data_IF_029493248182
#
_entry.id   IF_029493248182
#
_cell.length_a   1.000
_cell.length_b   1.000
_cell.length_c   1.000
_cell.angle_alpha   90.00
_cell.angle_beta   90.00
_cell.angle_gamma   90.00
#
_symmetry.space_group_name_H-M   'P 1'
#
loop_
_entity.id
_entity.type
_entity.pdbx_description
1 polymer ?
#
# COMPACT_ATOMS: atom_id res chain seq x y z
N UNK A 1 -1.98 16.84 -23.24
CA UNK A 1 -2.34 15.13 -23.38
C UNK A 1 -0.81 14.92 -24.03
N UNK A 2 0.29 15.42 -24.84
CA UNK A 2 1.06 14.81 -25.46
C UNK A 2 2.53 14.58 -23.63
N UNK A 3 2.64 15.67 -23.73
CA UNK A 3 3.15 15.88 -22.42
C UNK A 3 3.15 15.43 -20.60
N UNK A 4 1.82 14.84 -20.96
CA UNK A 4 1.55 13.55 -19.79
C UNK A 4 2.05 12.57 -19.92
N UNK A 5 2.22 11.77 -20.87
CA UNK A 5 2.53 10.76 -21.64
C UNK A 5 3.99 10.53 -21.68
N UNK A 6 5.07 11.52 -22.23
CA UNK A 6 6.37 11.77 -21.88
C UNK A 6 6.90 11.60 -20.41
N UNK A 7 5.71 12.24 -19.82
CA UNK A 7 5.93 12.14 -18.39
C UNK A 7 6.12 11.17 -17.49
N UNK A 8 5.56 9.94 -17.88
CA UNK A 8 4.80 8.69 -17.48
C UNK A 8 5.78 7.82 -17.95
N UNK A 9 6.15 7.61 -19.41
CA UNK A 9 6.96 7.11 -19.55
C UNK A 9 8.27 6.26 -19.15
N UNK A 10 9.14 7.58 -18.25
CA UNK A 10 10.13 6.66 -17.82
C UNK A 10 9.81 5.82 -16.50
N UNK A 11 8.95 6.79 -15.80
CA UNK A 11 9.01 5.64 -14.36
C UNK A 11 7.61 4.13 -14.67
N UNK A 12 6.94 3.65 -15.77
CA UNK A 12 6.49 3.07 -16.29
C UNK A 12 7.42 1.66 -17.00
N UNK A 13 8.49 2.49 -17.55
CA UNK A 13 9.52 1.44 -17.85
C UNK A 13 10.48 1.15 -16.70
N UNK A 14 10.65 1.92 -15.92
CA UNK A 14 11.92 1.65 -14.41
C UNK A 14 10.49 0.83 -13.88
N UNK A 15 9.30 0.89 -13.37
CA UNK A 15 8.12 -0.29 -13.36
C UNK A 15 8.13 -1.61 -13.49
N UNK A 16 8.13 -1.44 -15.29
CA UNK A 16 8.30 -3.18 -16.04
C UNK A 16 9.52 -3.72 -15.65
N UNK A 17 10.31 -2.73 -15.73
CA UNK A 17 11.95 -3.38 -15.35
C UNK A 17 11.75 -4.26 -14.01
N UNK A 18 11.42 -2.86 -12.68
CA UNK A 18 11.01 -3.77 -11.31
C UNK A 18 10.42 -5.04 -11.25
N UNK A 19 8.96 -5.03 -11.95
CA UNK A 19 8.29 -5.92 -12.20
C UNK A 19 8.92 -7.54 -12.88
N UNK A 20 9.34 -7.46 -13.88
CA UNK A 20 10.41 -8.39 -14.86
C UNK A 20 11.48 -9.13 -13.50
N UNK A 21 12.60 -8.49 -13.04
CA UNK A 21 13.40 -9.07 -12.32
C UNK A 21 12.42 -9.56 -10.93
N UNK A 22 11.39 -8.79 -10.09
CA UNK A 22 11.04 -9.11 -8.70
C UNK A 22 10.23 -10.10 -8.82
N UNK A 23 9.06 -10.43 -10.16
CA UNK A 23 7.92 -11.32 -10.47
C UNK A 23 9.24 -13.07 -10.35
N UNK A 24 10.24 -13.04 -11.05
CA UNK A 24 11.19 -13.93 -11.25
C UNK A 24 11.71 -14.36 -9.79
N UNK A 25 11.85 -13.10 -8.76
CA UNK A 25 12.64 -13.52 -7.65
C UNK A 25 11.85 -14.07 -6.44
N UNK A 26 10.19 -13.60 -6.78
CA UNK A 26 9.31 -13.54 -5.89
C UNK A 26 8.93 -15.40 -5.78
N UNK A 27 8.76 -15.67 -7.19
CA UNK A 27 8.16 -17.20 -7.01
C UNK A 27 9.51 -17.94 -6.64
N UNK A 28 10.71 -17.67 -7.20
CA UNK A 28 11.74 -18.07 -5.88
C UNK A 28 12.00 -18.15 -4.21
N UNK A 29 11.27 -16.76 -3.95
CA UNK A 29 11.41 -16.90 -2.43
C UNK A 29 9.85 -17.29 -2.23
N UNK A 30 8.43 -17.48 -2.67
CA UNK A 30 7.30 -18.31 -2.76
C UNK A 30 8.07 -19.74 -2.33
N UNK A 31 8.88 -20.27 -3.24
CA UNK A 31 9.28 -21.56 -3.75
C UNK A 31 10.09 -22.04 -2.40
N UNK A 32 11.12 -21.80 -2.17
CA UNK A 32 11.69 -21.34 -0.60
C UNK A 32 10.91 -20.57 0.81
N UNK A 33 9.67 -20.45 0.76
CA UNK A 33 8.93 -20.07 1.88
C UNK A 33 9.65 -19.09 2.67
N UNK A 34 10.59 -18.40 2.06
CA UNK A 34 10.95 -17.11 3.10
C UNK A 34 10.41 -15.73 2.78
N UNK A 35 9.09 -15.34 2.33
CA UNK A 35 8.40 -14.48 2.29
C UNK A 35 8.92 -12.93 2.38
N UNK A 36 8.95 -12.71 4.01
CA UNK A 36 9.42 -11.69 4.08
C UNK A 36 11.08 -11.09 3.92
N UNK A 37 11.91 -11.63 3.40
CA UNK A 37 13.22 -12.12 3.28
C UNK A 37 13.25 -10.69 2.39
N UNK A 38 12.43 -10.23 1.54
CA UNK A 38 12.43 -8.45 1.02
C UNK A 38 12.69 -7.46 2.08
N UNK A 39 11.13 -7.66 3.17
CA UNK A 39 11.37 -6.73 3.73
C UNK A 39 12.76 -6.75 4.31
N UNK A 40 13.22 -7.97 5.25
CA UNK A 40 14.44 -7.57 5.80
C UNK A 40 15.76 -7.34 5.16
N UNK A 41 15.98 -7.10 4.08
CA UNK A 41 17.28 -6.99 3.51
C UNK A 41 17.05 -5.53 2.97
N UNK A 42 15.66 -4.88 2.48
CA UNK A 42 15.30 -3.66 2.54
C UNK A 42 15.55 -2.92 3.49
N UNK A 43 14.95 -3.16 5.19
CA UNK A 43 15.17 -2.79 6.24
C UNK A 43 17.01 -2.63 6.29
N UNK A 44 17.50 -3.45 6.47
CA UNK A 44 19.06 -3.81 6.31
C UNK A 44 19.48 -3.01 5.50
N UNK A 45 19.39 -2.76 3.87
CA UNK A 45 19.73 -1.23 3.52
C UNK A 45 19.54 -0.62 3.70
N UNK A 46 18.37 0.03 4.11
CA UNK A 46 18.18 1.13 4.87
C UNK A 46 18.94 1.29 6.42
N UNK A 47 19.03 0.74 7.00
CA UNK A 47 20.02 0.92 8.04
C UNK A 47 21.44 0.99 7.55
N UNK A 48 21.86 0.77 6.71
CA UNK A 48 23.18 1.33 5.59
C UNK A 48 23.09 2.40 5.45
N UNK A 49 21.80 2.90 4.33
CA UNK A 49 21.70 4.30 4.13
C UNK A 49 21.88 5.58 5.18
N UNK A 50 21.06 4.93 6.45
CA UNK A 50 21.15 5.84 7.49
C UNK A 50 22.67 5.91 8.38
N UNK A 51 23.15 4.83 8.17
CA UNK A 51 25.05 4.94 8.74
C UNK A 51 25.36 5.98 7.62
N UNK A 52 25.33 5.60 6.68
CA UNK A 52 26.14 6.81 5.42
C UNK A 52 25.73 8.23 5.56
N UNK A 53 24.25 8.54 5.98
CA UNK A 53 23.97 9.79 6.46
C UNK A 53 24.30 10.14 7.66
N UNK A 54 24.51 9.73 8.75
CA UNK A 54 25.25 9.58 9.91
C UNK A 54 26.30 10.44 9.67
N UNK A 55 27.36 9.65 8.88
CA UNK A 55 28.71 9.81 8.40
C UNK A 55 28.87 11.04 7.44
N UNK A 56 28.05 11.91 7.04
CA UNK A 56 28.07 13.09 6.20
C UNK A 56 27.51 13.05 4.58
N UNK A 57 27.06 11.85 4.39
CA UNK A 57 27.28 11.26 2.96
C UNK A 57 25.51 11.35 2.26
N UNK A 58 25.48 12.36 1.59
CA UNK A 58 24.12 12.53 1.06
C UNK A 58 23.62 11.15 0.61
N UNK A 59 21.89 11.57 1.01
CA UNK A 59 20.97 10.67 0.45
C UNK A 59 20.91 9.99 -0.47
N UNK A 60 21.24 10.25 -1.48
CA UNK A 60 21.26 9.45 -2.86
C UNK A 60 22.74 9.77 -3.56
N UNK A 61 23.36 9.47 -2.84
CA UNK A 61 25.23 9.69 -3.14
C UNK A 61 25.16 7.91 -3.71
N UNK A 62 26.61 7.86 -4.36
CA UNK A 62 27.46 6.46 -4.65
C UNK A 62 27.50 5.95 -3.28
N UNK A 63 28.67 6.59 -2.17
CA UNK A 63 28.66 6.04 -1.29
C UNK A 63 27.45 5.81 -0.56
N UNK A 64 26.40 6.30 0.07
CA UNK A 64 25.07 5.37 0.67
C UNK A 64 24.31 4.68 -0.12
N UNK A 65 24.42 4.04 -1.87
CA UNK A 65 24.27 2.90 -2.04
C UNK A 65 25.59 1.93 -1.85
N UNK A 66 26.98 2.28 -1.37
CA UNK A 66 27.77 1.06 -1.15
C UNK A 66 27.87 1.14 0.14
N UNK A 67 27.18 1.73 0.77
CA UNK A 67 26.80 1.36 2.65
C UNK A 67 25.92 0.75 2.52
N UNK A 68 24.83 0.57 2.01
CA UNK A 68 23.46 0.09 1.86
C UNK A 68 23.91 -1.62 1.15
N UNK A 69 24.47 -1.17 -0.09
CA UNK A 69 24.92 -2.92 -0.66
C UNK A 69 25.83 -4.00 0.59
N UNK A 70 26.70 -3.11 1.08
CA UNK A 70 27.57 -4.01 2.30
C UNK A 70 26.55 -4.32 2.76
N UNK A 71 26.08 -3.46 3.76
CA UNK A 71 25.15 -3.79 5.11
C UNK A 71 23.78 -4.75 4.72
N UNK A 72 23.60 -5.11 3.33
CA UNK A 72 22.81 -6.31 2.88
C UNK A 72 23.29 -7.45 2.68
N UNK A 73 25.06 -7.29 2.11
CA UNK A 73 25.54 -8.35 1.85
C UNK A 73 25.90 -9.13 3.52
N UNK A 74 26.06 -8.53 3.93
CA UNK A 74 26.61 -9.20 5.77
C UNK A 74 25.24 -10.21 5.86
N UNK A 75 23.96 -9.18 5.60
CA UNK A 75 22.67 -10.01 5.84
C UNK A 75 22.30 -11.04 5.28
N UNK A 76 22.68 -10.83 3.66
CA UNK A 76 22.44 -12.42 3.26
C UNK A 76 23.53 -13.35 3.40
N UNK A 77 24.84 -12.92 3.84
CA UNK A 77 25.58 -14.05 4.45
C UNK A 77 25.07 -14.91 5.93
N UNK A 78 24.68 -13.81 6.60
CA UNK A 78 23.59 -14.20 7.93
C UNK A 78 22.65 -15.11 7.42
N UNK A 79 21.92 -14.88 6.60
CA UNK A 79 20.37 -15.57 6.11
C UNK A 79 21.03 -17.25 5.71
N UNK A 80 22.18 -16.79 5.04
CA UNK A 80 22.35 -18.45 4.49
C UNK A 80 23.23 -18.84 5.11
N UNK A 81 23.90 -18.63 6.41
CA UNK A 81 23.99 -19.20 7.72
C UNK A 81 23.05 -19.96 8.20
N UNK A 82 22.41 -19.40 8.56
CA UNK A 82 21.14 -20.08 9.19
C UNK A 82 20.08 -20.83 8.58
N UNK A 83 20.32 -21.06 7.47
CA UNK A 83 19.53 -21.88 6.61
C UNK A 83 19.36 -23.41 7.15
N UNK A 84 20.93 -23.82 7.92
CA UNK A 84 20.48 -24.99 8.55
C UNK A 84 19.48 -25.37 9.95
N UNK A 85 19.73 -24.44 10.30
CA UNK A 85 18.97 -24.27 11.60
C UNK A 85 17.16 -24.18 10.84
N UNK A 86 16.65 -24.21 9.94
CA UNK A 86 15.23 -24.01 9.78
C UNK A 86 14.84 -25.51 9.87
N UNK A 87 15.54 -26.73 10.21
CA UNK A 87 15.24 -28.20 10.94
C UNK A 87 14.18 -27.73 12.28
N UNK A 88 14.60 -26.51 12.79
CA UNK A 88 14.20 -26.47 14.02
C UNK A 88 13.69 -25.31 14.47
N UNK A 89 13.58 -24.14 13.29
CA UNK A 89 12.91 -22.61 13.84
C UNK A 89 12.77 -22.53 12.49
N UNK A 90 11.40 -21.78 11.96
CA UNK A 90 11.10 -21.57 10.69
C UNK A 90 11.75 -20.20 10.26
N UNK A 91 12.58 -20.60 9.04
CA UNK A 91 13.53 -19.33 8.33
C UNK A 91 13.20 -18.35 8.44
N UNK A 92 11.52 -17.85 8.07
CA UNK A 92 11.17 -16.66 8.84
C UNK A 92 10.89 -16.02 9.72
N UNK A 93 11.06 -16.89 10.94
CA UNK A 93 11.13 -16.21 11.92
C UNK A 93 12.71 -15.60 11.86
N UNK A 94 13.67 -16.03 11.26
CA UNK A 94 14.67 -15.51 11.74
C UNK A 94 15.48 -14.38 10.71
N UNK A 95 14.29 -14.67 9.57
CA UNK A 95 14.14 -13.31 8.88
C UNK A 95 13.46 -11.91 10.00
N UNK A 96 12.06 -12.45 10.32
CA UNK A 96 11.92 -11.12 11.24
C UNK A 96 12.85 -11.02 12.19
N UNK A 97 13.22 -11.37 12.91
CA UNK A 97 14.29 -11.03 14.00
C UNK A 97 15.30 -9.83 13.35
N UNK A 98 15.89 -10.35 11.96
CA UNK A 98 16.78 -9.40 11.22
C UNK A 98 16.22 -8.33 10.69
N UNK A 99 15.10 -8.32 10.15
CA UNK A 99 14.11 -6.88 10.06
C UNK A 99 14.03 -5.96 11.01
N UNK A 100 13.07 -6.87 12.31
CA UNK A 100 12.70 -5.76 13.18
C UNK A 100 14.70 -5.19 14.20
N UNK A 101 15.27 -5.91 14.45
CA UNK A 101 16.56 -5.12 14.81
C UNK A 101 17.10 -4.65 13.97
N UNK A 102 17.32 -4.72 12.04
CA UNK A 102 17.77 -3.20 11.54
C UNK A 102 17.11 -2.40 11.73
N UNK A 103 15.13 -2.37 11.38
CA UNK A 103 14.62 -1.37 11.49
C UNK A 103 14.95 -0.75 13.32
N UNK A 104 14.60 -1.28 13.88
CA UNK A 104 15.35 -0.29 15.55
C UNK A 104 16.75 0.14 15.69
N UNK A 105 17.67 -0.51 14.92
CA UNK A 105 18.57 0.31 15.15
C UNK A 105 18.97 1.53 14.23
N UNK A 106 18.05 1.46 13.11
CA UNK A 106 17.97 2.38 12.15
C UNK A 106 17.14 3.60 12.67
N UNK A 107 16.24 3.00 13.75
CA UNK A 107 15.47 4.25 14.38
C UNK A 107 16.41 5.05 15.29
N UNK A 108 17.05 4.23 16.36
CA UNK A 108 18.43 4.38 17.33
C UNK A 108 19.11 5.37 16.45
N UNK A 109 19.45 5.38 15.33
CA UNK A 109 20.42 6.18 14.97
C UNK A 109 19.56 7.51 14.26
N UNK A 110 18.24 7.52 13.69
CA UNK A 110 18.21 8.96 12.97
C UNK A 110 17.49 9.83 14.26
N UNK A 111 17.21 9.31 15.21
CA UNK A 111 16.86 9.90 16.02
C UNK A 111 17.75 11.30 16.79
N UNK A 112 18.50 10.63 16.48
CA UNK A 112 20.20 12.17 16.79
C UNK A 112 20.43 12.69 15.62
N UNK A 113 19.46 12.35 14.07
CA UNK A 113 19.68 12.94 13.22
C UNK A 113 18.75 14.23 12.71
N UNK A 114 18.76 15.72 12.83
CA UNK A 114 18.49 16.67 12.16
C UNK A 114 17.36 16.19 10.86
N UNK A 115 16.22 16.16 10.91
CA UNK A 115 15.35 15.71 9.40
C UNK A 115 15.16 14.25 9.36
N UNK A 116 15.93 13.26 10.28
CA UNK A 116 15.60 11.86 10.53
C UNK A 116 14.70 11.12 10.06
N UNK A 117 13.06 11.44 10.60
CA UNK A 117 11.94 11.45 10.55
C UNK A 117 11.43 11.56 8.60
N UNK A 118 12.04 12.90 8.40
CA UNK A 118 11.20 12.61 7.03
C UNK A 118 12.34 11.71 5.87
N UNK A 119 13.39 11.49 6.12
CA UNK A 119 14.43 10.75 5.34
C UNK A 119 13.90 9.27 5.40
N UNK A 120 13.57 8.63 6.68
CA UNK A 120 12.85 7.38 6.94
C UNK A 120 11.67 7.43 5.54
N UNK A 121 10.50 8.25 5.81
CA UNK A 121 9.57 8.27 5.15
C UNK A 121 9.41 8.13 3.85
N UNK A 122 10.76 8.86 3.51
CA UNK A 122 10.96 9.06 1.98
C UNK A 122 11.38 7.37 1.98
N UNK A 123 12.38 6.94 2.52
CA UNK A 123 12.82 5.46 2.39
C UNK A 123 11.47 4.48 2.22
N UNK A 124 10.94 4.47 3.27
CA UNK A 124 9.79 3.73 2.99
C UNK A 124 8.55 3.98 1.97
N UNK A 125 8.22 5.59 1.30
CA UNK A 125 7.41 5.33 0.24
C UNK A 125 7.94 5.33 -0.83
N UNK A 126 9.24 5.60 -1.25
CA UNK A 126 9.96 6.31 -2.51
C UNK A 126 9.28 7.12 -3.02
N UNK A 127 9.52 7.14 -4.34
CA UNK A 127 8.92 8.11 -5.50
C UNK A 127 9.23 7.71 -7.20
N UNK A 128 8.89 6.83 -7.14
CA UNK A 128 8.39 6.12 -8.65
C UNK A 128 8.25 7.01 -9.30
N UNK A 129 7.56 8.11 -9.58
CA UNK A 129 6.96 9.17 -10.66
C UNK A 129 8.21 9.69 -10.86
N UNK A 130 9.23 10.19 -10.20
CA UNK A 130 10.19 10.98 -10.25
C UNK A 130 12.04 10.51 -11.01
N UNK A 131 11.13 9.15 -11.37
CA UNK A 131 12.34 8.24 -11.99
C UNK A 131 12.48 8.73 -13.65
N UNK A 132 13.77 8.60 -13.81
CA UNK A 132 14.10 9.47 -15.21
C UNK A 132 14.81 7.75 -15.96
N UNK A 133 14.93 8.58 -17.35
CA UNK A 133 15.62 7.55 -18.11
C UNK A 133 17.09 7.20 -17.51
N UNK A 134 17.61 7.93 -16.70
CA UNK A 134 18.89 7.83 -16.55
C UNK A 134 18.80 6.40 -15.03
N UNK A 135 18.11 6.46 -14.48
CA UNK A 135 17.77 5.08 -13.47
C UNK A 135 17.60 4.18 -14.34
N UNK A 136 16.85 3.89 -15.20
CA UNK A 136 16.39 3.04 -16.41
C UNK A 136 17.73 2.39 -16.76
N UNK A 137 18.42 3.31 -17.35
CA UNK A 137 19.97 3.13 -17.63
C UNK A 137 20.99 2.02 -16.77
N UNK A 138 20.93 2.28 -15.55
CA UNK A 138 21.44 1.80 -14.27
C UNK A 138 20.78 0.65 -14.12
N UNK A 139 19.85 0.38 -13.77
CA UNK A 139 18.57 -0.70 -13.54
C UNK A 139 18.70 -1.79 -14.73
N UNK A 140 18.36 -1.38 -15.91
CA UNK A 140 18.00 -2.25 -17.12
C UNK A 140 19.35 -3.56 -16.97
N UNK A 141 20.60 -2.94 -16.77
CA UNK A 141 21.32 -4.05 -17.27
C UNK A 141 21.88 -4.77 -16.14
N UNK A 142 21.78 -4.16 -14.97
CA UNK A 142 21.81 -4.76 -13.65
C UNK A 142 20.68 -5.98 -13.63
N UNK A 143 19.81 -5.42 -13.50
CA UNK A 143 18.68 -6.56 -13.55
C UNK A 143 18.51 -7.83 -14.65
N UNK A 144 18.74 -7.12 -15.97
CA UNK A 144 18.89 -8.56 -17.19
C UNK A 144 20.72 -9.04 -16.45
N UNK A 145 21.22 -8.75 -16.23
CA UNK A 145 22.50 -9.51 -15.54
C UNK A 145 22.07 -10.24 -14.34
N UNK A 146 21.42 -10.21 -13.50
CA UNK A 146 21.08 -11.12 -12.48
C UNK A 146 20.18 -12.16 -13.19
N UNK A 147 18.96 -11.46 -13.56
CA UNK A 147 18.25 -12.16 -14.23
C UNK A 147 18.61 -13.50 -15.11
N UNK A 148 20.05 -12.97 -16.53
CA UNK A 148 20.32 -13.70 -16.71
C UNK A 148 21.40 -14.93 -16.13
N UNK A 149 21.83 -14.48 -15.19
CA UNK A 149 22.79 -15.64 -13.90
C UNK A 149 21.79 -16.38 -13.19
N UNK A 150 20.61 -16.06 -12.75
CA UNK A 150 19.34 -16.90 -12.04
C UNK A 150 19.10 -18.38 -13.32
N UNK A 151 18.82 -17.68 -14.23
CA UNK A 151 18.59 -18.64 -15.61
C UNK A 151 19.54 -19.62 -16.00
N UNK A 152 20.97 -19.03 -15.79
CA UNK A 152 21.81 -20.07 -16.02
C UNK A 152 22.24 -20.72 -15.42
N UNK A 153 22.02 -20.54 -14.13
CA UNK A 153 22.44 -21.67 -12.88
C UNK A 153 20.97 -21.80 -12.21
N UNK A 154 19.92 -21.89 -12.65
CA UNK A 154 18.79 -22.58 -12.25
C UNK A 154 18.30 -23.41 -11.75
N UNK A 155 19.19 -24.58 -12.10
CA UNK A 155 19.52 -26.21 -11.84
C UNK A 155 20.68 -25.85 -10.26
N UNK A 156 20.95 -24.83 -9.92
CA UNK A 156 21.78 -24.98 -8.82
C UNK A 156 21.60 -24.16 -8.12
N UNK A 157 20.95 -23.57 -7.81
CA UNK A 157 19.45 -22.79 -7.42
C UNK A 157 18.39 -23.19 -6.64
N UNK A 158 18.11 -24.18 -7.20
CA UNK A 158 16.56 -25.51 -6.94
C UNK A 158 16.76 -26.25 -5.72
N UNK A 159 16.24 -26.75 -4.97
CA UNK A 159 16.43 -27.56 -3.83
C UNK A 159 17.21 -27.38 -2.65
N UNK A 160 18.16 -28.74 -1.68
CA UNK A 160 18.75 -28.29 -1.20
C UNK A 160 19.97 -28.10 -1.72
N UNK A 161 20.09 -26.57 -1.97
CA UNK A 161 21.28 -26.35 -2.58
C UNK A 161 22.95 -25.69 -1.43
N UNK A 162 23.85 -26.33 -1.72
CA UNK A 162 24.96 -26.20 -0.77
C UNK A 162 25.14 -24.26 -0.75
N UNK A 163 25.54 -24.00 0.58
CA UNK A 163 25.73 -22.91 1.13
C UNK A 163 26.46 -21.69 0.21
N UNK A 164 27.40 -22.02 -0.58
CA UNK A 164 27.40 -21.23 -1.25
C UNK A 164 26.24 -20.60 -2.42
N UNK A 165 25.55 -21.22 -2.51
CA UNK A 165 24.39 -20.71 -3.87
C UNK A 165 22.72 -20.36 -3.01
N UNK A 166 23.09 -20.64 -1.55
CA UNK A 166 22.60 -19.62 -0.67
C UNK A 166 23.05 -18.74 -0.63
N UNK A 167 24.41 -18.29 -0.68
CA UNK A 167 24.60 -17.14 -0.80
C UNK A 167 24.74 -15.92 -1.44
N UNK A 168 24.95 -16.79 -2.61
CA UNK A 168 24.85 -16.19 -4.30
C UNK A 168 23.51 -15.89 -4.20
N UNK A 169 22.42 -16.41 -3.68
CA UNK A 169 21.26 -16.38 -4.14
C UNK A 169 20.82 -14.80 -3.58
N UNK A 170 21.19 -14.78 -2.24
CA UNK A 170 20.59 -13.81 -0.74
C UNK A 170 21.49 -12.70 -1.44
N UNK A 171 22.71 -12.90 -2.12
CA UNK A 171 23.15 -11.48 -2.80
C UNK A 171 23.00 -11.07 -2.98
N UNK A 172 22.77 -11.72 -4.37
CA UNK A 172 21.94 -11.02 -5.84
C UNK A 172 20.53 -10.51 -5.62
N UNK A 173 19.70 -11.28 -4.81
CA UNK A 173 18.48 -10.44 -4.32
C UNK A 173 18.57 -9.22 -3.39
N UNK A 174 19.00 -9.38 -2.21
CA UNK A 174 19.61 -7.84 -1.72
C UNK A 174 19.75 -6.64 -2.56
N UNK A 175 21.07 -7.17 -3.73
CA UNK A 175 21.29 -6.30 -4.58
C UNK A 175 20.30 -5.30 -5.36
N UNK A 176 19.19 -6.81 -5.96
CA UNK A 176 18.13 -6.08 -6.63
C UNK A 176 17.35 -5.37 -5.47
N UNK A 177 17.03 -5.80 -4.19
CA UNK A 177 16.13 -5.04 -3.40
C UNK A 177 16.84 -3.51 -3.24
N UNK A 178 18.21 -3.77 -2.68
CA UNK A 178 18.49 -2.53 -2.40
C UNK A 178 18.34 -1.30 -3.56
N UNK A 179 18.55 -1.53 -5.25
CA UNK A 179 18.80 -0.74 -5.90
C UNK A 179 16.83 -0.25 -6.01
N UNK A 180 16.32 -1.21 -6.14
CA UNK A 180 14.87 -1.18 -6.23
C UNK A 180 14.59 -0.23 -4.97
N UNK A 181 14.40 -0.51 -3.88
CA UNK A 181 14.01 0.58 -2.39
C UNK A 181 14.38 1.74 -2.60
N UNK A 182 15.76 2.27 -3.73
CA UNK A 182 15.93 3.51 -3.52
C UNK A 182 15.54 4.26 -4.27
N UNK A 183 14.24 3.83 -5.53
CA UNK A 183 14.13 4.16 -6.57
C UNK A 183 12.14 4.11 -6.15
N UNK A 184 11.61 2.70 -5.59
CA UNK A 184 10.72 2.65 -5.63
C UNK A 184 9.88 2.38 -4.15
N UNK A 185 10.64 2.25 -3.16
CA UNK A 185 10.63 2.31 -1.83
C UNK A 185 10.05 1.08 -1.60
N UNK A 186 10.32 0.68 0.10
CA UNK A 186 9.78 -0.91 0.56
C UNK A 186 8.80 -1.19 0.39
N UNK A 187 7.23 -0.48 0.73
CA UNK A 187 6.58 -0.97 0.36
C UNK A 187 6.08 -1.04 -1.38
N UNK A 188 6.27 -0.56 -2.20
CA UNK A 188 6.32 -0.81 -3.98
C UNK A 188 7.15 -2.05 -3.63
N UNK A 189 8.09 -2.27 -3.84
CA UNK A 189 9.22 -2.96 -3.87
C UNK A 189 8.58 -4.38 -3.61
N UNK A 190 8.13 -4.72 -2.42
CA UNK A 190 7.50 -5.97 -1.75
C UNK A 190 6.17 -6.61 -2.35
N UNK A 191 5.26 -5.09 -2.81
CA UNK A 191 3.85 -5.28 -3.39
C UNK A 191 4.64 -5.80 -5.05
N UNK A 192 5.72 -5.75 -5.80
CA UNK A 192 5.94 -5.83 -7.06
C UNK A 192 6.34 -7.30 -7.10
N UNK A 193 7.28 -7.48 -5.78
CA UNK A 193 7.62 -8.93 -5.59
C UNK A 193 6.56 -9.97 -5.33
N UNK A 194 6.03 -9.68 -4.61
CA UNK A 194 5.15 -11.16 -3.93
C UNK A 194 4.00 -10.97 -4.72
N UNK A 195 3.10 -10.17 -5.11
CA UNK A 195 1.46 -10.30 -5.43
C UNK A 195 1.85 -11.10 -6.67
N UNK A 196 2.35 -10.01 -7.33
CA UNK A 196 2.31 -11.25 -9.31
C UNK A 196 2.64 -12.37 -9.11
N UNK A 197 3.65 -12.40 -8.43
CA UNK A 197 4.15 -13.72 -8.18
C UNK A 197 3.38 -15.02 -7.45
N UNK A 198 2.24 -14.50 -6.22
CA UNK A 198 1.32 -15.18 -5.94
C UNK A 198 0.08 -15.39 -6.87
N UNK A 199 -0.07 -14.11 -7.40
CA UNK A 199 -1.45 -14.31 -8.71
C UNK A 199 -0.64 -15.32 -9.56
N UNK A 200 0.34 -15.39 -10.22
CA UNK A 200 0.70 -16.45 -11.27
C UNK A 200 0.81 -18.05 -10.56
N UNK A 201 1.03 -17.78 -9.38
CA UNK A 201 1.69 -19.52 -8.60
C UNK A 201 -0.06 -20.10 -8.50
N UNK A 202 -1.09 -18.91 -8.23
CA UNK A 202 -2.51 -18.95 -8.43
C UNK A 202 -3.06 -20.05 -9.30
N UNK A 203 -2.99 -19.29 -10.09
CA UNK A 203 -3.75 -19.92 -11.53
C UNK A 203 -2.15 -21.03 -12.69
N UNK A 204 -1.36 -21.23 -11.93
CA UNK A 204 -0.52 -21.82 -12.94
C UNK A 204 0.02 -23.19 -12.05
N UNK A 205 0.93 -23.99 -12.24
CA UNK A 205 1.78 -24.83 -11.60
C UNK A 205 2.79 -24.99 -12.18
N UNK A 206 2.75 -24.60 -13.67
CA UNK A 206 3.71 -24.43 -14.63
C UNK A 206 5.32 -23.17 -14.08
N UNK A 207 6.15 -22.96 -14.13
CA UNK A 207 7.13 -22.02 -13.38
C UNK A 207 6.84 -21.12 -14.55
N UNK A 208 7.18 -21.43 -15.65
CA UNK A 208 7.12 -20.70 -16.94
C UNK A 208 5.71 -19.68 -17.44
N UNK A 209 4.77 -20.31 -16.94
CA UNK A 209 3.01 -19.90 -17.05
C UNK A 209 3.08 -19.14 -15.82
N UNK A 210 3.37 -19.47 -14.49
CA UNK A 210 3.70 -18.19 -13.31
C UNK A 210 4.15 -17.26 -13.88
N UNK A 211 5.67 -17.21 -14.48
CA UNK A 211 6.05 -16.05 -14.68
C UNK A 211 5.25 -14.87 -15.54
N UNK A 212 4.97 -15.48 -16.71
CA UNK A 212 4.05 -14.63 -17.75
C UNK A 212 3.02 -14.33 -17.27
N UNK A 213 2.15 -14.96 -15.81
CA UNK A 213 0.82 -14.71 -15.65
C UNK A 213 1.30 -13.21 -14.52
N UNK A 214 2.61 -13.44 -14.10
CA UNK A 214 3.09 -12.58 -12.73
C UNK A 214 3.42 -11.21 -13.57
N UNK A 215 4.34 -11.05 -14.64
CA UNK A 215 4.58 -10.29 -15.60
C UNK A 215 3.55 -9.09 -16.25
N UNK A 216 2.45 -9.94 -17.14
CA UNK A 216 1.37 -9.51 -17.17
C UNK A 216 0.38 -8.85 -16.51
N UNK A 217 0.62 -9.55 -15.36
CA UNK A 217 -0.55 -8.73 -14.09
C UNK A 217 0.27 -7.71 -14.09
N UNK A 218 1.79 -7.98 -13.20
CA UNK A 218 2.12 -7.24 -12.21
C UNK A 218 2.63 -5.58 -13.74
N UNK A 219 2.68 -6.02 -14.80
CA UNK A 219 3.09 -4.37 -15.84
C UNK A 219 1.60 -3.90 -15.64
N UNK A 220 0.47 -4.71 -16.07
CA UNK A 220 -0.90 -4.12 -16.39
C UNK A 220 -1.15 -3.21 -15.34
N UNK A 221 -1.11 -3.90 -13.88
CA UNK A 221 -1.15 -3.58 -12.43
C UNK A 221 -0.48 -2.11 -12.09
N UNK A 222 0.55 -2.08 -12.60
CA UNK A 222 1.80 -0.77 -12.25
C UNK A 222 1.35 0.13 -13.31
N UNK A 223 0.92 0.01 -14.65
CA UNK A 223 0.34 1.06 -15.46
C UNK A 223 -1.02 1.70 -14.62
N UNK A 224 -1.56 0.61 -14.56
CA UNK A 224 -2.96 1.35 -13.64
C UNK A 224 -3.05 1.84 -12.69
N UNK A 225 -2.19 1.85 -11.70
CA UNK A 225 -1.56 2.38 -10.57
C UNK A 225 -0.66 3.93 -10.76
N UNK A 226 -0.06 3.60 -11.64
CA UNK A 226 0.66 4.91 -12.31
C UNK A 226 -0.42 5.74 -12.70
N UNK A 227 -1.15 5.48 -13.57
CA UNK A 227 -2.53 6.49 -14.07
C UNK A 227 -3.42 6.78 -13.01
N UNK A 228 -3.55 5.74 -12.08
CA UNK A 228 -4.40 6.70 -11.28
C UNK A 228 -4.08 7.66 -10.05
N UNK A 229 -2.63 7.64 -9.99
CA UNK A 229 -1.98 8.25 -9.17
C UNK A 229 -1.95 9.78 -9.81
N UNK A 230 -1.33 9.93 -11.09
CA UNK A 230 -1.12 10.89 -11.86
C UNK A 230 -2.78 11.59 -12.41
N UNK A 231 -3.76 10.76 -12.59
CA UNK A 231 -5.07 11.48 -12.67
C UNK A 231 -5.80 11.56 -11.32
N UNK A 232 -5.65 11.43 -10.30
CA UNK A 232 -6.21 11.92 -8.73
C UNK A 232 -4.71 12.56 -8.35
N UNK A 233 -3.97 13.07 -8.53
CA UNK A 233 -2.78 12.99 -7.71
C UNK A 233 -2.79 13.07 -6.29
N UNK A 234 -2.76 11.54 -6.60
CA UNK A 234 -2.30 10.94 -5.11
C UNK A 234 -0.89 9.93 -5.08
N UNK A 235 -0.13 9.74 -3.71
CA UNK A 235 0.97 9.18 -3.62
C UNK A 235 1.37 8.09 -4.72
N UNK A 236 2.29 7.74 -5.45
CA UNK A 236 2.26 7.69 -6.80
C UNK A 236 2.63 6.00 -5.60
N UNK A 237 3.71 5.66 -4.74
CA UNK A 237 4.18 4.35 -3.88
C UNK A 237 2.88 4.10 -3.45
N UNK A 238 2.05 4.70 -2.30
CA UNK A 238 1.09 4.08 -2.22
C UNK A 238 -0.04 3.91 -3.05
N UNK A 239 -0.68 4.55 -3.84
CA UNK A 239 -1.58 3.88 -5.48
C UNK A 239 -1.01 3.11 -6.29
N UNK A 240 0.07 2.92 -5.90
CA UNK A 240 0.87 1.33 -6.74
C UNK A 240 0.02 0.12 -6.00
N UNK A 241 0.39 0.66 -4.75
CA UNK A 241 0.53 -0.85 -3.85
C UNK A 241 -0.64 -1.35 -3.65
N UNK A 242 -2.07 -0.41 -3.44
CA UNK A 242 -3.38 -0.08 -3.41
C UNK A 242 -4.19 -0.99 -4.68
N UNK A 243 -3.66 -0.35 -5.60
CA UNK A 243 -3.44 -0.95 -7.41
C UNK A 243 -3.18 -3.01 -7.51
N UNK A 244 -1.74 -2.75 -6.75
CA UNK A 244 -1.98 -4.81 -6.60
C UNK A 244 -2.77 -5.12 -5.46
N UNK A 245 -3.29 -4.82 -4.40
CA UNK A 245 -4.00 -5.19 -3.32
C UNK A 245 -5.31 -5.53 -3.90
N UNK A 246 -5.90 -4.60 -4.74
CA UNK A 246 -7.06 -4.92 -5.85
C UNK A 246 -6.56 -5.92 -6.86
N UNK A 247 -5.72 -5.46 -7.31
CA UNK A 247 -5.32 -6.86 -8.26
C UNK A 247 -5.45 -8.19 -7.50
N UNK A 248 -5.15 -8.42 -6.39
CA UNK A 248 -4.95 -10.19 -5.95
C UNK A 248 -6.30 -9.97 -5.25
N UNK A 249 -6.94 -9.51 -4.49
CA UNK A 249 -8.22 -9.22 -4.64
C UNK A 249 -9.13 -10.41 -5.52
N UNK A 250 -9.27 -9.28 -6.35
CA UNK A 250 -10.28 -9.63 -8.07
C UNK A 250 -9.52 -11.47 -8.26
N UNK A 251 -8.00 -10.91 -8.69
CA UNK A 251 -7.36 -12.47 -9.18
C UNK A 251 -7.92 -13.72 -7.92
N UNK A 252 -7.90 -13.65 -6.65
CA UNK A 252 -8.74 -14.36 -5.61
C UNK A 252 -9.89 -14.85 -5.75
N UNK A 253 -10.64 -13.65 -6.15
CA UNK A 253 -12.05 -13.96 -6.25
C UNK A 253 -12.41 -14.79 -7.65
N UNK A 254 -11.49 -14.32 -8.43
CA UNK A 254 -12.24 -15.19 -9.90
C UNK A 254 -11.36 -16.23 -9.85
N UNK A 255 -10.37 -16.89 -8.93
CA UNK A 255 -10.13 -17.86 -8.94
C UNK A 255 -10.68 -19.49 -9.25
N UNK A 256 -11.79 -19.17 -7.70
CA UNK A 256 -12.78 -20.37 -7.65
C UNK A 256 -13.66 -20.10 -9.00
N UNK A 257 -14.15 -19.04 -9.61
CA UNK A 257 -15.05 -19.61 -10.61
C UNK A 257 -14.36 -20.23 -12.05
N UNK A 258 -12.95 -20.33 -12.08
CA UNK A 258 -12.00 -20.92 -13.44
C UNK A 258 -11.97 -22.37 -13.05
N UNK A 259 -11.84 -22.95 -11.72
CA UNK A 259 -11.70 -23.77 -11.11
C UNK A 259 -13.01 -24.92 -10.68
N UNK A 260 -13.66 -24.21 -9.78
CA UNK A 260 -14.47 -24.78 -9.42
C UNK A 260 -16.06 -24.77 -9.99
N UNK A 261 -17.37 -25.73 -9.74
CA UNK A 261 -18.30 -25.65 -9.98
C UNK A 261 -18.52 -24.15 -9.84
N UNK A 262 -18.88 -23.36 -11.00
CA UNK A 262 -19.27 -21.89 -10.69
C UNK A 262 -20.41 -21.57 -10.03
N UNK A 263 -21.42 -22.05 -10.05
CA UNK A 263 -22.45 -22.12 -8.76
C UNK A 263 -22.32 -22.02 -7.48
N UNK A 264 -21.07 -23.09 -7.23
CA UNK A 264 -20.91 -22.93 -5.62
C UNK A 264 -20.14 -22.44 -5.49
N UNK A 265 -19.40 -22.01 -6.62
CA UNK A 265 -18.48 -20.41 -6.05
C UNK A 265 -19.17 -19.18 -6.01
N UNK A 266 -20.03 -18.76 -7.23
CA UNK A 266 -21.05 -17.64 -6.91
C UNK A 266 -21.57 -18.38 -5.39
N UNK A 267 -22.32 -18.34 -5.02
CA UNK A 267 -22.66 -18.73 -3.83
C UNK A 267 -22.45 -18.28 -2.64
N UNK A 268 -20.75 -19.07 -2.28
CA UNK A 268 -19.73 -19.07 -1.35
C UNK A 268 -19.24 -17.49 -1.47
N UNK A 269 -18.95 -16.82 -2.42
CA UNK A 269 -18.56 -15.46 -2.54
C UNK A 269 -19.93 -14.59 -2.53
N UNK A 270 -21.12 -14.45 -2.75
CA UNK A 270 -22.13 -13.54 -2.29
C UNK A 270 -22.65 -14.09 -1.24
N UNK A 271 -22.53 -15.50 -0.42
CA UNK A 271 -22.35 -14.83 0.77
C UNK A 271 -21.63 -14.73 2.09
N UNK A 272 -19.97 -14.67 1.28
CA UNK A 272 -18.92 -14.50 2.00
C UNK A 272 -18.73 -12.55 2.39
N UNK A 273 -19.37 -11.70 0.49
CA UNK A 273 -19.83 -10.24 0.57
C UNK A 273 -20.68 -10.01 1.49
N UNK A 274 -21.60 -10.76 1.42
CA UNK A 274 -22.83 -10.45 2.62
C UNK A 274 -22.54 -10.41 4.06
N UNK A 275 -21.60 -11.42 4.69
CA UNK A 275 -20.82 -11.59 5.83
C UNK A 275 -20.03 -10.25 6.18
N UNK A 276 -19.52 -9.69 5.22
CA UNK A 276 -18.67 -9.13 4.77
C UNK A 276 -18.90 -7.45 5.17
N UNK A 277 -20.42 -7.18 4.45
CA UNK A 277 -20.99 -6.21 4.70
C UNK A 277 -21.57 -5.90 5.89
N UNK A 278 -22.10 -7.49 6.11
CA UNK A 278 -22.85 -7.54 7.72
C UNK A 278 -21.98 -6.67 8.59
N UNK A 279 -20.93 -7.37 8.63
CA UNK A 279 -19.62 -7.23 9.58
C UNK A 279 -19.22 -5.40 10.02
N UNK A 280 -19.34 -5.06 8.67
CA UNK A 280 -18.90 -3.36 8.79
C UNK A 280 -20.31 -2.98 9.23
N UNK A 281 -21.04 -2.91 8.77
CA UNK A 281 -22.51 -2.09 9.15
C UNK A 281 -22.58 -2.56 10.58
N UNK A 282 -22.28 -3.80 11.32
CA UNK A 282 -22.31 -4.10 12.58
C UNK A 282 -21.76 -3.43 13.49
N UNK A 283 -20.03 -3.20 12.83
CA UNK A 283 -19.02 -2.90 13.43
C UNK A 283 -19.37 -0.89 13.54
N UNK A 284 -19.80 -0.60 12.17
CA UNK A 284 -20.23 1.44 12.30
C UNK A 284 -21.32 1.02 13.41
N UNK A 285 -21.87 0.34 13.30
CA UNK A 285 -23.28 0.51 14.48
C UNK A 285 -22.54 0.22 16.08
N UNK A 286 -21.97 -0.59 16.03
CA UNK A 286 -21.31 -0.59 17.59
C UNK A 286 -20.30 0.80 17.54
N UNK A 287 -19.35 1.07 16.88
CA UNK A 287 -18.55 2.56 17.03
C UNK A 287 -19.27 3.36 17.15
N UNK A 288 -20.60 4.01 16.50
CA UNK A 288 -21.52 4.68 16.72
C UNK A 288 -22.06 4.60 17.80
N UNK A 289 -22.62 3.10 18.67
CA UNK A 289 -23.27 3.55 19.73
C UNK A 289 -22.15 4.03 21.26
N UNK A 290 -20.75 3.22 20.44
CA UNK A 290 -20.02 3.24 22.20
C UNK A 290 -19.45 4.85 22.14
N UNK A 291 -18.63 5.31 20.62
CA UNK A 291 -18.07 6.73 20.83
C UNK A 291 -18.73 6.89 19.31
N UNK A 292 -19.66 7.96 19.60
CA UNK A 292 -20.56 9.02 18.25
C UNK A 292 -19.24 10.18 17.45
N UNK A 293 -18.98 10.60 18.81
CA UNK A 293 -18.00 11.68 18.38
C UNK A 293 -16.55 11.03 17.27
N UNK A 294 -16.64 9.95 16.99
CA UNK A 294 -15.46 9.05 16.46
C UNK A 294 -15.89 9.34 14.97
N UNK A 295 -14.44 9.38 14.40
CA UNK A 295 -14.90 9.33 13.09
C UNK A 295 -15.51 8.23 12.45
N UNK A 296 -16.55 8.11 11.48
CA UNK A 296 -17.38 7.21 11.48
C UNK A 296 -17.19 6.77 9.75
N UNK A 297 -16.50 5.88 8.87
CA UNK A 297 -16.03 6.07 7.78
C UNK A 297 -17.11 5.34 7.26
N UNK A 298 -17.51 4.67 7.47
CA UNK A 298 -18.68 4.31 6.41
C UNK A 298 -20.09 5.22 6.43
N UNK A 299 -20.52 6.14 7.84
CA UNK A 299 -21.15 6.67 7.41
C UNK A 299 -20.57 8.45 6.56
N UNK A 300 -19.41 8.48 6.49
CA UNK A 300 -18.65 9.73 6.19
C UNK A 300 -19.20 9.51 4.56
N UNK A 301 -18.91 8.18 3.82
CA UNK A 301 -19.01 7.40 2.73
C UNK A 301 -20.04 7.84 2.13
N UNK A 302 -20.95 7.26 2.82
CA UNK A 302 -22.86 7.30 2.50
C UNK A 302 -22.91 8.91 2.09
N UNK A 303 -22.63 9.24 3.05
CA UNK A 303 -22.83 10.96 3.17
C UNK A 303 -22.43 11.94 2.03
N UNK A 304 -21.24 11.16 1.33
CA UNK A 304 -20.13 11.73 0.27
C UNK A 304 -21.03 10.96 -0.63
N UNK A 305 -21.42 9.83 -1.14
CA UNK A 305 -21.85 9.51 -2.09
C UNK A 305 -23.72 9.88 -2.42
N UNK A 306 -24.14 9.46 -1.13
CA UNK A 306 -25.82 10.51 -1.16
C UNK A 306 -26.01 11.72 -0.38
N UNK A 307 -25.53 12.66 -0.39
CA UNK A 307 -26.42 13.82 0.70
C UNK A 307 -27.31 14.01 1.48
N UNK A 308 -28.50 13.49 0.70
CA UNK A 308 -29.59 13.61 1.19
C UNK A 308 -29.40 12.79 2.49
N UNK A 309 -29.04 11.89 2.71
CA UNK A 309 -28.62 11.15 3.80
C UNK A 309 -28.54 11.56 5.28
N UNK A 310 -27.63 13.08 5.09
CA UNK A 310 -27.77 13.90 6.21
C UNK A 310 -29.06 14.63 6.36
N UNK A 311 -29.88 14.75 5.51
CA UNK A 311 -31.46 14.98 6.12
C UNK A 311 -32.14 14.20 7.04
N UNK A 312 -31.54 12.85 7.10
CA UNK A 312 -32.24 11.84 7.85
C UNK A 312 -31.67 12.11 9.26
N UNK A 313 -30.77 12.71 9.87
CA UNK A 313 -30.00 13.22 11.16
C UNK A 313 -29.39 14.60 11.70
N UNK A 314 -29.65 15.17 10.46
CA UNK A 314 -29.45 17.39 10.73
C UNK A 314 -30.73 17.89 10.75
N UNK A 315 -30.75 18.94 11.55
CA UNK A 315 -31.40 19.67 11.77
C UNK A 315 -31.18 20.61 10.78
N UNK A 316 -32.40 21.62 10.46
CA UNK A 316 -31.92 22.65 9.26
C UNK A 316 -31.11 23.76 9.52
N UNK A 317 -31.01 24.07 10.82
CA UNK A 317 -29.27 24.91 11.21
C UNK A 317 -28.59 24.00 11.09
N UNK A 318 -28.44 22.59 11.41
CA UNK A 318 -27.00 22.01 11.36
C UNK A 318 -26.75 21.78 9.77
N UNK A 319 -27.76 21.66 8.88
CA UNK A 319 -27.42 21.73 7.32
C UNK A 319 -26.47 23.14 6.83
N UNK A 320 -27.45 24.25 7.64
CA UNK A 320 -27.29 24.98 6.85
C UNK A 320 -25.45 25.71 7.73
N UNK A 321 -25.35 25.46 8.59
CA UNK A 321 -23.94 26.02 9.31
C UNK A 321 -22.87 24.66 8.73
N UNK A 322 -23.05 23.42 8.04
CA UNK A 322 -22.60 22.51 7.39
C UNK A 322 -22.27 23.30 5.79
N UNK A 323 -23.53 23.18 5.53
CA UNK A 323 -22.88 24.11 4.10
C UNK A 323 -22.22 25.31 3.89
N UNK A 324 -21.97 26.03 4.34
CA UNK A 324 -21.28 27.09 5.00
C UNK A 324 -20.11 27.02 5.29
N UNK A 325 -19.50 26.32 6.31
CA UNK A 325 -18.35 25.38 6.27
C UNK A 325 -17.99 25.03 4.83
N UNK A 326 -18.66 24.14 4.34
CA UNK A 326 -18.19 23.43 3.30
C UNK A 326 -17.93 24.17 2.07
N UNK A 327 -18.68 25.58 1.94
CA UNK A 327 -18.61 26.48 0.74
C UNK A 327 -17.07 27.57 0.96
N UNK A 328 -16.96 27.62 2.25
CA UNK A 328 -15.78 28.96 2.52
C UNK A 328 -14.67 27.35 2.28
N UNK A 329 -14.56 26.25 3.12
CA UNK A 329 -13.53 25.27 2.82
C UNK A 329 -13.18 25.10 1.06
N UNK A 330 -14.18 25.28 0.18
CA UNK A 330 -14.14 24.54 -1.55
C UNK A 330 -13.83 26.15 -1.80
N UNK A 331 -13.87 27.27 -1.43
CA UNK A 331 -13.53 28.75 -1.31
C UNK A 331 -11.79 29.18 -1.03
N UNK A 332 -11.35 28.79 0.27
CA UNK A 332 -10.11 28.45 0.15
C UNK A 332 -9.53 27.88 -0.54
N UNK A 333 -9.60 26.28 -0.71
CA UNK A 333 -9.06 25.30 -2.02
C UNK A 333 -8.71 25.88 -3.36
N UNK A 334 -9.97 26.65 -3.59
CA UNK A 334 -9.63 27.50 -4.71
C UNK A 334 -8.54 28.46 -4.78
N UNK A 335 -8.69 29.51 -3.94
CA UNK A 335 -7.21 30.76 -3.83
C UNK A 335 -6.31 29.51 -3.62
N UNK A 336 -6.02 28.40 -2.57
CA UNK A 336 -4.62 27.92 -2.98
C UNK A 336 -4.61 27.70 -4.06
N UNK A 337 -5.30 26.72 -5.07
CA UNK A 337 -4.85 26.20 -6.15
C UNK A 337 -4.84 27.47 -6.96
N UNK A 338 -5.59 28.52 -7.08
CA UNK A 338 -4.90 29.77 -8.14
C UNK A 338 -3.56 29.91 -7.53
N UNK A 339 -2.97 30.08 -6.50
CA UNK A 339 -1.90 30.94 -6.00
C UNK A 339 -0.57 29.44 -6.25
N UNK A 340 -1.38 28.37 -6.18
CA UNK A 340 -0.01 27.17 -6.31
C UNK A 340 0.29 26.85 -8.37
N UNK A 341 -0.86 27.43 -8.76
CA UNK A 341 -0.74 27.17 -10.51
C UNK A 341 0.39 28.81 -10.92
N UNK A 342 -0.15 29.65 -10.42
CA UNK A 342 0.53 31.31 -10.90
C UNK A 342 2.13 30.72 -9.91
N UNK A 343 2.16 30.09 -8.82
CA UNK A 343 3.87 29.42 -8.52
C UNK A 343 4.76 28.53 -9.69
N UNK A 344 3.71 27.73 -10.29
CA UNK A 344 4.20 26.35 -10.77
C UNK A 344 4.20 27.44 -12.22
N UNK A 345 3.76 28.28 -13.24
CA UNK A 345 4.02 29.01 -13.92
C UNK A 345 5.13 30.11 -13.83
N UNK A 346 5.14 30.52 -12.80
CA UNK A 346 7.00 31.26 -12.87
C UNK A 346 7.83 30.14 -12.58
N UNK A 347 8.09 29.13 -12.26
CA UNK A 347 9.12 27.87 -12.62
C UNK A 347 9.14 28.09 -14.09
N UNK A 348 8.54 28.07 -15.05
CA UNK A 348 7.95 27.67 -16.43
C UNK A 348 8.44 29.08 -17.36
N UNK A 349 8.52 30.10 -16.56
CA UNK A 349 8.76 31.41 -17.22
C UNK A 349 10.20 31.99 -17.12
N UNK A 350 10.80 32.79 -18.37
CA UNK A 350 12.09 33.38 -18.26
C UNK A 350 12.22 34.61 -16.84
N UNK A 351 11.13 35.04 -16.54
CA UNK A 351 10.81 36.13 -15.60
C UNK A 351 10.85 35.32 -14.54
N UNK A 352 11.77 34.83 -13.26
CA UNK A 352 11.27 34.74 -12.24
C UNK A 352 10.94 35.14 -11.16
N UNK A 353 9.66 34.73 -10.45
CA UNK A 353 9.27 36.07 -8.55
C UNK A 353 10.80 36.46 -8.01
N UNK A 354 10.72 37.49 -7.35
CA UNK A 354 11.70 37.34 -6.67
C UNK A 354 11.25 36.67 -5.18
N UNK A 355 12.18 36.71 -3.88
CA UNK A 355 12.27 35.99 -3.47
C UNK A 355 10.91 36.22 -2.45
N UNK A 356 10.56 37.38 -1.83
CA UNK A 356 9.64 38.20 -1.19
C UNK A 356 8.42 38.03 -1.81
N UNK A 357 7.90 37.79 -3.33
CA UNK A 357 6.52 37.11 -3.76
C UNK A 357 7.00 36.10 -3.55
N UNK A 358 7.61 35.11 -3.69
CA UNK A 358 7.44 33.74 -3.43
C UNK A 358 7.39 33.50 -1.56
N UNK A 359 7.76 34.06 -0.69
CA UNK A 359 7.43 34.35 0.76
C UNK A 359 6.18 34.69 0.76
N UNK A 360 5.62 35.19 0.70
CA UNK A 360 4.21 36.17 0.29
C UNK A 360 3.70 35.06 -0.02
N UNK A 361 3.44 34.49 -1.05
CA UNK A 361 2.87 32.85 -2.09
C UNK A 361 3.04 32.13 -0.75
N UNK A 362 3.91 31.50 0.17
CA UNK A 362 3.95 30.82 0.97
C UNK A 362 3.04 30.87 1.94
N UNK A 363 3.34 31.78 2.42
CA UNK A 363 2.62 32.52 3.50
C UNK A 363 1.36 32.87 3.57
N UNK A 364 0.78 33.09 2.17
CA UNK A 364 -0.98 32.56 2.16
C UNK A 364 -1.14 31.39 1.86
N UNK A 365 -0.59 30.49 0.93
CA UNK A 365 -0.78 29.06 0.63
C UNK A 365 -0.61 28.07 2.05
N UNK A 366 -0.35 28.52 3.07
CA UNK A 366 -0.36 28.19 4.70
C UNK A 366 -1.90 28.93 5.39
N UNK A 367 -1.73 29.90 4.97
CA UNK A 367 -3.07 30.57 5.89
C UNK A 367 -4.19 30.30 4.96
N UNK A 368 -5.06 30.12 3.66
CA UNK A 368 -5.34 29.44 3.48
C UNK A 368 -5.44 27.67 3.78
N UNK A 369 -4.71 27.05 3.66
CA UNK A 369 -4.86 25.50 4.40
C UNK A 369 -5.24 25.41 6.03
N UNK A 370 -4.76 26.60 6.65
CA UNK A 370 -5.28 26.50 8.23
C UNK A 370 -6.20 26.92 8.20
N UNK A 371 -6.95 28.05 7.60
CA UNK A 371 -8.47 28.31 7.49
C UNK A 371 -9.69 27.17 6.84
N UNK A 372 -8.69 26.28 5.80
CA UNK A 372 -9.62 25.49 5.51
C UNK A 372 -9.53 24.10 6.46
N UNK A 373 -8.78 24.24 7.06
CA UNK A 373 -8.81 22.90 8.29
C UNK A 373 -9.77 23.66 9.34
N UNK A 374 -9.82 24.49 9.74
CA UNK A 374 -10.78 24.97 10.53
C UNK A 374 -11.84 24.70 9.99
N UNK A 375 -12.61 25.07 8.69
CA UNK A 375 -13.77 24.62 7.99
C UNK A 375 -14.07 23.24 8.37
N UNK A 376 -13.22 22.46 8.00
CA UNK A 376 -13.37 20.94 7.52
C UNK A 376 -13.61 20.64 9.76
N UNK A 377 -12.87 21.26 10.78
CA UNK A 377 -13.38 21.13 11.46
C UNK A 377 -14.71 21.01 12.31
N UNK A 378 -14.95 22.12 11.51
CA UNK A 378 -16.75 22.61 11.74
C UNK A 378 -17.80 21.59 11.12
N UNK A 379 -17.42 21.04 10.27
CA UNK A 379 -18.14 20.40 9.32
C UNK A 379 -18.03 18.76 10.15
N UNK A 380 -16.80 18.62 10.69
CA UNK A 380 -16.54 17.23 11.28
C UNK A 380 -17.23 17.54 12.64
N UNK A 381 -17.27 18.48 13.56
CA UNK A 381 -17.84 18.93 15.10
C UNK A 381 -19.64 18.86 14.95
N UNK A 382 -20.03 19.33 13.68
CA UNK A 382 -21.42 19.74 12.99
C UNK A 382 -22.02 17.90 13.33
N UNK A 383 -20.92 17.26 12.31
CA UNK A 383 -21.69 15.72 12.15
C UNK A 383 -21.38 15.07 13.42
N UNK A 384 -20.46 15.24 14.11
CA UNK A 384 -20.35 14.35 15.46
C UNK A 384 -21.26 14.60 16.48
N UNK A 385 -22.15 16.02 16.42
CA UNK A 385 -23.15 16.38 17.55
C UNK A 385 -24.43 15.82 16.99
N UNK A 386 -24.79 16.01 15.73
CA UNK A 386 -25.90 15.32 15.08
C UNK A 386 -26.12 13.77 15.15
N UNK A 387 -25.03 12.81 15.14
CA UNK A 387 -24.54 11.57 15.37
C UNK A 387 -25.13 11.58 16.32
N UNK A 388 -24.71 12.24 17.71
CA UNK A 388 -24.13 11.83 18.49
C UNK A 388 -25.32 11.93 19.44
N UNK A 389 -26.99 12.73 18.86
CA UNK A 389 -28.12 13.27 19.23
C UNK A 389 -29.08 12.00 18.59
N UNK A 390 -28.97 11.74 17.39
CA UNK A 390 -29.54 10.63 16.98
C UNK A 390 -28.77 9.33 16.78
N UNK A 391 -27.59 8.78 17.59
CA UNK A 391 -26.94 7.53 17.57
C UNK A 391 -28.07 6.35 18.00
N UNK A 392 -29.10 6.92 18.79
CA UNK A 392 -30.27 5.50 19.62
C UNK A 392 -31.21 5.14 18.35
N UNK A 393 -31.27 6.11 17.05
CA UNK A 393 -31.87 6.07 15.88
C UNK A 393 -31.10 5.18 14.73
N UNK A 394 -29.58 5.47 14.51
CA UNK A 394 -28.89 5.36 13.50
C UNK A 394 -27.92 4.14 13.72
N UNK A 395 -27.58 3.63 15.38
CA UNK A 395 -27.53 2.48 15.25
C UNK A 395 -28.15 1.45 15.36
N UNK A 396 -29.23 1.47 16.26
CA UNK A 396 -30.08 0.15 15.79
C UNK A 396 -30.61 -0.31 14.20
N UNK A 397 -30.67 1.23 13.82
CA UNK A 397 -30.88 1.21 11.86
C UNK A 397 -29.76 0.36 11.23
N UNK A 398 -28.39 0.67 11.20
CA UNK A 398 -27.22 -0.04 10.76
C UNK A 398 -27.23 -1.32 11.61
N UNK A 399 -27.85 -1.42 12.48
CA UNK A 399 -27.66 -3.18 13.43
C UNK A 399 -28.61 -3.99 12.53
N UNK A 400 -30.16 -2.92 12.31
CA UNK A 400 -31.10 -3.96 11.72
C UNK A 400 -30.34 -4.59 10.32
N UNK A 401 -29.70 -3.34 9.41
CA UNK A 401 -29.66 -3.61 7.96
C UNK A 401 -28.13 -4.78 8.11
N UNK A 402 -27.47 -4.74 8.67
CA UNK A 402 -26.32 -5.46 9.21
C UNK A 402 -26.95 -6.87 9.08
N UNK A 403 -28.45 -7.15 9.96
CA UNK A 403 -29.14 -8.34 10.45
C UNK A 403 -29.79 -9.24 9.25
N UNK A 404 -29.92 -7.76 8.38
CA UNK A 404 -31.07 -8.51 7.27
C UNK A 404 -30.20 -8.64 5.93
N UNK A 405 -28.61 -8.08 5.83
CA UNK A 405 -27.65 -8.64 4.89
C UNK A 405 -27.12 -9.70 5.34
N UNK A 406 -27.17 -10.28 7.00
CA UNK A 406 -26.00 -11.65 7.31
C UNK A 406 -26.75 -12.61 6.43
N UNK A 407 -26.04 -13.30 6.44
CA UNK A 407 -26.85 -15.12 5.49
C UNK A 407 -27.47 -15.94 6.68
N UNK A 408 -27.93 -15.09 7.52
CA UNK A 408 -28.44 -16.39 8.70
C UNK A 408 -29.48 -17.04 7.96
N UNK A 409 -29.74 -18.60 8.13
CA UNK A 409 -30.18 -19.52 8.34
C UNK A 409 -31.49 -19.71 9.04
N UNK A 410 -32.84 -18.54 9.08
CA UNK A 410 -33.12 -18.60 10.22
C UNK A 410 -34.60 -18.92 9.96
N UNK A 411 -34.76 -19.59 8.84
CA UNK A 411 -35.73 -21.02 8.92
C UNK A 411 -34.93 -22.29 9.44
N UNK A 412 -33.83 -22.43 9.93
CA UNK A 412 -32.96 -23.51 10.44
C UNK A 412 -33.09 -22.77 11.93
N UNK A 413 -33.07 -22.13 12.57
CA UNK A 413 -32.89 -21.49 13.41
C UNK A 413 -34.03 -21.66 14.34
N UNK A 414 -35.17 -21.27 13.76
CA UNK A 414 -37.18 -21.19 14.18
C UNK A 414 -37.37 -22.84 14.06
N UNK A 415 -36.71 -23.87 13.68
CA UNK A 415 -37.34 -24.89 13.53
C UNK A 415 -36.06 -26.04 14.79
N UNK A 416 -35.30 -25.39 15.05
CA UNK A 416 -34.71 -25.83 16.62
C UNK A 416 -35.22 -25.32 17.59
N UNK A 417 -35.77 -23.84 17.62
CA UNK A 417 -36.42 -23.25 18.65
C UNK A 417 -37.88 -24.04 18.93
N UNK A 418 -38.51 -24.18 18.33
CA UNK A 418 -39.54 -25.09 17.69
C UNK A 418 -39.72 -26.71 18.41
N UNK A 419 -38.10 -27.38 17.94
CA UNK A 419 -37.93 -28.78 18.36
C UNK A 419 -37.89 -28.51 19.84
N UNK A 420 -36.87 -27.92 20.50
CA UNK A 420 -36.29 -27.56 21.88
C UNK A 420 -37.43 -27.35 22.88
N UNK A 421 -39.08 -26.32 22.37
CA UNK A 421 -40.02 -26.11 23.17
C UNK A 421 -41.25 -27.23 23.33
N UNK A 422 -40.79 -28.62 22.36
CA UNK A 422 -41.36 -29.92 22.50
C UNK A 422 -41.40 -30.54 23.95
N UNK A 423 -42.00 -30.77 25.01
CA UNK A 423 -41.86 -31.29 26.06
C UNK A 423 -41.66 -33.10 25.79
N UNK A 424 -40.73 -33.41 26.34
CA UNK A 424 -40.58 -34.96 26.39
C UNK A 424 -41.87 -35.63 26.49
N UNK A 425 -42.12 -36.35 25.33
CA UNK A 425 -43.51 -37.20 25.66
C UNK A 425 -43.37 -38.53 26.99
N UNK A 426 -43.99 -38.22 27.26
CA UNK A 426 -44.07 -39.25 28.78
C UNK A 426 -44.72 -40.41 27.68
#
# INVERSE_FOLDING_TARGET
>A
MIDALDLLWPPFLVATCLVAIHSHLGLQVLARKVIFVDLALAQVAALGATVAFMLGHPAQSLATYGYSCVFTFLAAVVLAFTRPWAARVPQEALVGVVYVVAAAAAILLIDRAPQGAEHLKETLTGNILTSSWKELVIIAPLYAAVGSMHWLLRHRLTGAAPLIWEVFFYATFGLVVTSSVAIAGVLLVFSILIIPATIGSLFSTSPRRQLLIAWAVGTFTSAAGLILSFLFDWPTGATMVCAFGVALAAAGGLYPFLRADRRRAAVRMIRGTRWAAALILAASAALLAAAPRAPQPLLDLAEYATPSVRQLYFTRAEEGTFMDALSYAERYLREADELNEREKRNRTEVVAFDDFTLARISSFLKSYGEMRKGELFVMAEVRARARERERWLLAPGLLALALLLAPIPWRKLRQATLTAARPPSS
#
